data_IF_803960204263
#
_entry.id   IF_803960204263
#
_cell.length_a   1.000
_cell.length_b   1.000
_cell.length_c   1.000
_cell.angle_alpha   90.00
_cell.angle_beta   90.00
_cell.angle_gamma   90.00
#
_symmetry.space_group_name_H-M   'P 1'
#
loop_
_entity.id
_entity.type
_entity.pdbx_description
1 polymer ?
#
# COMPACT_ATOMS: atom_id res chain seq x y z
N UNK A 1 25.73 45.10 8.54
CA UNK A 1 24.83 43.88 8.34
C UNK A 1 24.33 45.17 6.68
N UNK A 2 24.16 44.38 5.51
CA UNK A 2 24.05 45.48 4.31
C UNK A 2 22.19 45.14 4.44
N UNK A 3 22.02 46.12 4.17
CA UNK A 3 20.39 47.10 4.14
C UNK A 3 19.68 45.89 2.96
N UNK A 4 18.67 45.82 2.84
CA UNK A 4 17.78 45.04 1.93
C UNK A 4 17.35 46.01 1.28
N UNK A 5 17.97 45.45 -0.19
CA UNK A 5 17.86 46.62 -1.53
C UNK A 5 15.91 46.61 -2.02
N UNK A 6 15.78 47.79 -2.02
CA UNK A 6 14.35 48.14 -2.34
C UNK A 6 14.52 48.39 -3.62
N UNK A 7 13.71 47.34 -4.81
CA UNK A 7 13.67 48.09 -6.21
C UNK A 7 12.15 48.76 -6.39
N UNK A 8 12.49 49.71 -6.68
CA UNK A 8 11.55 50.57 -7.32
C UNK A 8 10.74 50.83 -8.08
N UNK A 9 11.23 50.10 -9.05
CA UNK A 9 10.20 49.34 -10.27
C UNK A 9 9.78 48.30 -10.81
N UNK A 10 8.66 47.25 -11.49
CA UNK A 10 7.85 46.69 -11.35
C UNK A 10 8.99 44.98 -12.18
N UNK A 11 9.78 46.11 -13.36
CA UNK A 11 10.91 45.21 -13.85
C UNK A 11 12.10 44.74 -13.52
N UNK A 12 12.82 45.68 -12.24
CA UNK A 12 13.49 45.51 -11.66
C UNK A 12 13.28 44.29 -10.38
N UNK A 13 11.87 44.29 -9.84
CA UNK A 13 11.48 43.46 -8.76
C UNK A 13 11.36 41.97 -9.53
N UNK A 14 10.61 41.89 -10.79
CA UNK A 14 10.39 40.80 -11.63
C UNK A 14 12.02 40.33 -11.85
N UNK A 15 13.00 40.97 -12.14
CA UNK A 15 14.28 40.14 -12.64
C UNK A 15 14.98 40.04 -11.33
N UNK A 16 15.00 40.26 -9.98
CA UNK A 16 15.24 40.04 -8.86
C UNK A 16 14.41 38.86 -8.34
N UNK A 17 13.33 38.53 -8.63
CA UNK A 17 12.96 37.57 -8.25
C UNK A 17 13.61 36.26 -9.37
N UNK A 18 13.51 36.54 -10.74
CA UNK A 18 14.26 35.56 -11.38
C UNK A 18 15.65 34.97 -11.09
N UNK A 19 16.15 35.84 -10.77
CA UNK A 19 17.55 35.83 -10.45
C UNK A 19 17.67 34.62 -8.67
N UNK A 20 16.82 35.21 -7.67
CA UNK A 20 16.61 34.34 -6.95
C UNK A 20 16.32 33.01 -7.21
N UNK A 21 15.21 32.96 -8.08
CA UNK A 21 14.87 31.55 -8.58
C UNK A 21 16.53 31.03 -9.04
N UNK A 22 16.80 31.32 -9.67
CA UNK A 22 17.65 31.12 -10.66
C UNK A 22 18.62 30.38 -9.36
N UNK A 23 18.54 31.22 -8.43
CA UNK A 23 20.38 31.11 -7.44
C UNK A 23 19.80 29.63 -6.45
N UNK A 24 18.35 29.02 -6.21
CA UNK A 24 17.77 28.45 -5.64
C UNK A 24 17.82 27.20 -6.56
N UNK A 25 17.41 27.34 -7.78
CA UNK A 25 18.01 26.10 -8.95
C UNK A 25 19.72 25.76 -9.05
N UNK A 26 20.24 26.54 -8.71
CA UNK A 26 21.60 26.65 -9.23
C UNK A 26 22.17 25.92 -8.09
N UNK A 27 21.84 25.85 -6.62
CA UNK A 27 22.18 25.37 -5.57
C UNK A 27 21.65 24.09 -5.54
N UNK A 28 20.59 23.45 -5.50
CA UNK A 28 20.58 22.20 -5.48
C UNK A 28 20.60 21.16 -6.55
N UNK A 29 22.09 20.54 -6.25
CA UNK A 29 22.14 19.52 -6.72
C UNK A 29 21.04 18.40 -6.88
N UNK A 30 19.97 18.54 -5.90
CA UNK A 30 18.58 18.04 -5.86
C UNK A 30 18.05 17.13 -7.13
N UNK A 31 18.09 17.80 -8.85
CA UNK A 31 17.68 17.79 -10.07
C UNK A 31 18.44 16.64 -10.81
N UNK A 32 19.78 16.82 -9.95
CA UNK A 32 20.88 16.03 -10.71
C UNK A 32 20.98 14.69 -10.20
N UNK A 33 20.50 14.72 -8.65
CA UNK A 33 20.55 13.52 -7.87
C UNK A 33 18.85 12.50 -8.23
N UNK A 34 18.16 13.47 -8.76
CA UNK A 34 16.60 12.52 -9.33
C UNK A 34 17.05 12.01 -10.65
N UNK A 35 17.94 12.82 -11.41
CA UNK A 35 18.04 11.73 -13.18
C UNK A 35 18.76 10.64 -12.48
N UNK A 36 19.46 10.64 -12.15
CA UNK A 36 20.87 9.49 -11.42
C UNK A 36 19.93 8.58 -10.73
N UNK A 37 18.84 8.98 -9.77
CA UNK A 37 18.13 7.87 -9.21
C UNK A 37 16.91 7.14 -10.71
N UNK A 38 16.80 7.96 -11.57
CA UNK A 38 16.38 7.26 -12.28
C UNK A 38 16.89 6.53 -13.62
N UNK A 39 18.35 6.85 -13.92
CA UNK A 39 19.14 5.85 -14.55
C UNK A 39 19.46 4.40 -13.90
N UNK A 40 19.60 3.95 -12.63
CA UNK A 40 19.91 3.52 -11.67
C UNK A 40 18.84 2.10 -12.21
N UNK A 41 17.45 2.74 -12.30
CA UNK A 41 16.25 1.50 -12.42
C UNK A 41 16.32 0.69 -12.91
N UNK A 42 16.84 0.19 -13.93
CA UNK A 42 16.74 -0.89 -15.31
C UNK A 42 17.55 -2.04 -13.74
N UNK A 43 18.57 -1.95 -13.01
CA UNK A 43 19.09 -3.02 -12.21
C UNK A 43 18.24 -3.32 -10.77
N UNK A 44 17.08 -2.61 -10.32
CA UNK A 44 16.62 -2.97 -9.17
C UNK A 44 15.38 -3.76 -9.36
N UNK A 45 14.93 -3.60 -10.45
CA UNK A 45 13.60 -4.92 -11.07
C UNK A 45 14.10 -6.39 -10.86
N UNK A 46 15.12 -6.42 -10.79
CA UNK A 46 15.90 -7.89 -10.68
C UNK A 46 16.00 -8.33 -9.06
N UNK A 47 15.93 -7.33 -8.61
CA UNK A 47 16.38 -7.81 -7.33
C UNK A 47 15.08 -7.65 -6.51
N UNK A 48 13.90 -6.80 -6.75
CA UNK A 48 13.11 -6.72 -5.97
C UNK A 48 12.11 -8.31 -6.58
N UNK A 49 12.16 -8.82 -7.65
CA UNK A 49 11.77 -9.88 -8.33
C UNK A 49 12.12 -10.93 -7.75
N UNK A 50 13.13 -11.32 -7.07
CA UNK A 50 14.09 -12.35 -6.43
C UNK A 50 14.00 -12.04 -4.83
N UNK A 51 13.34 -11.05 -4.28
CA UNK A 51 13.02 -11.09 -3.38
C UNK A 51 11.58 -11.51 -2.85
N UNK A 52 10.86 -11.17 -3.58
CA UNK A 52 9.12 -11.51 -3.74
C UNK A 52 9.07 -13.25 -3.71
N UNK A 53 10.18 -13.79 -4.59
CA UNK A 53 10.00 -15.05 -5.53
C UNK A 53 10.87 -15.87 -4.06
N UNK A 54 12.08 -15.56 -3.50
CA UNK A 54 12.42 -16.26 -2.56
C UNK A 54 11.77 -15.92 -1.14
N UNK A 55 10.79 -15.09 -0.76
CA UNK A 55 9.62 -15.28 0.08
C UNK A 55 8.73 -15.73 0.10
N UNK A 56 8.16 -16.33 -1.27
CA UNK A 56 6.96 -16.85 -1.66
C UNK A 56 7.60 -18.72 -1.51
N UNK A 57 8.77 -18.92 -1.63
CA UNK A 57 9.76 -19.99 -1.36
C UNK A 57 10.10 -20.21 0.01
N UNK A 58 9.84 -19.59 0.63
CA UNK A 58 10.43 -19.36 2.52
C UNK A 58 9.18 -19.72 3.29
N UNK A 59 8.22 -19.64 2.54
CA UNK A 59 6.40 -19.33 2.77
C UNK A 59 6.19 -20.44 2.70
N UNK A 60 5.94 -21.65 1.44
CA UNK A 60 6.14 -22.55 0.94
C UNK A 60 6.91 -23.39 1.69
N UNK A 61 7.96 -23.40 2.22
CA UNK A 61 8.85 -24.50 3.22
C UNK A 61 8.21 -24.42 4.30
N UNK A 62 7.82 -23.63 5.00
CA UNK A 62 7.08 -23.33 6.48
C UNK A 62 5.94 -24.04 6.54
N UNK A 63 5.12 -24.12 5.19
CA UNK A 63 4.21 -24.55 5.39
C UNK A 63 4.28 -25.89 5.00
N UNK A 64 4.93 -26.30 4.22
CA UNK A 64 5.50 -28.07 4.41
C UNK A 64 6.45 -28.65 5.13
N UNK A 65 6.65 -28.02 6.32
CA UNK A 65 7.32 -28.78 7.42
C UNK A 65 5.90 -29.58 8.37
N UNK A 66 5.57 -30.37 7.80
CA UNK A 66 4.47 -31.44 8.49
C UNK A 66 5.87 -32.26 9.05
N UNK A 67 5.72 -32.07 10.35
CA UNK A 67 6.58 -32.57 11.82
C UNK A 67 6.78 -34.50 11.23
N UNK A 68 7.96 -34.56 10.88
CA UNK A 68 8.71 -36.07 11.27
C UNK A 68 9.80 -35.98 11.84
N UNK A 69 9.94 -35.12 13.07
CA UNK A 69 10.97 -35.77 14.23
C UNK A 69 10.34 -35.31 15.26
N UNK A 70 10.22 -36.69 15.98
CA UNK A 70 10.10 -36.85 17.85
C UNK A 70 11.22 -36.77 18.23
N UNK A 71 11.54 -35.99 19.01
CA UNK A 71 13.04 -35.97 19.55
C UNK A 71 12.06 -35.20 21.28
N UNK A 72 11.70 -35.43 22.04
CA UNK A 72 11.79 -35.70 23.51
C UNK A 72 12.31 -35.18 24.37
N UNK A 73 11.81 -33.96 24.89
CA UNK A 73 12.47 -33.06 26.31
C UNK A 73 10.85 -33.07 27.05
N UNK A 74 11.02 -33.99 28.06
CA UNK A 74 10.00 -33.68 29.13
C UNK A 74 10.26 -32.41 29.82
N UNK A 75 9.09 -31.82 29.90
CA UNK A 75 8.91 -30.41 30.83
C UNK A 75 7.74 -30.59 30.88
N UNK A 76 7.18 -30.58 32.09
CA UNK A 76 6.10 -30.11 32.59
C UNK A 76 4.68 -29.69 32.56
N UNK A 77 3.92 -29.98 32.07
CA UNK A 77 2.52 -29.85 32.30
C UNK A 77 2.02 -28.39 32.64
N UNK A 78 1.79 -27.85 31.59
CA UNK A 78 0.61 -27.23 31.05
C UNK A 78 0.60 -26.80 29.88
N UNK A 79 -0.97 -26.70 28.82
CA UNK A 79 -0.90 -25.92 28.33
C UNK A 79 -1.39 -27.11 26.59
N UNK A 80 -2.36 -27.90 26.73
CA UNK A 80 -2.87 -28.40 25.15
C UNK A 80 -4.03 -27.25 24.85
N UNK A 81 -4.09 -26.74 25.64
CA UNK A 81 -5.03 -25.76 25.32
C UNK A 81 -4.43 -24.24 24.51
N UNK A 82 -3.41 -23.75 24.71
CA UNK A 82 -3.14 -22.53 23.92
C UNK A 82 -2.07 -22.91 22.66
N UNK A 83 -1.47 -24.36 22.24
CA UNK A 83 -1.29 -25.05 20.91
C UNK A 83 -2.38 -24.78 20.41
N UNK A 84 -3.84 -25.43 21.11
CA UNK A 84 -4.93 -25.57 19.64
C UNK A 84 -5.52 -24.10 19.45
N UNK A 85 -4.86 -23.07 20.14
CA UNK A 85 -5.40 -21.53 19.89
C UNK A 85 -4.51 -20.76 19.09
N UNK A 86 -3.18 -21.14 19.32
CA UNK A 86 -2.60 -20.58 18.61
C UNK A 86 -2.90 -21.00 16.94
N UNK A 87 -3.21 -22.40 16.57
CA UNK A 87 -3.09 -23.12 16.01
C UNK A 87 -4.76 -22.68 14.98
N UNK A 88 -5.26 -22.66 15.82
CA UNK A 88 -7.03 -21.51 15.37
C UNK A 88 -6.52 -20.76 14.51
N UNK A 89 -5.62 -19.62 15.45
CA UNK A 89 -5.43 -18.48 15.04
C UNK A 89 -4.63 -18.42 13.43
N UNK A 90 -3.96 -18.82 13.48
CA UNK A 90 -3.29 -19.29 12.22
C UNK A 90 -3.52 -20.06 11.23
N UNK A 91 -4.64 -20.89 11.31
CA UNK A 91 -5.59 -21.49 10.53
C UNK A 91 -6.74 -20.33 9.50
N UNK A 92 -7.38 -19.66 11.16
CA UNK A 92 -8.24 -18.10 10.55
C UNK A 92 -7.56 -17.20 9.63
N UNK A 93 -5.46 -16.91 9.72
CA UNK A 93 -5.21 -16.10 9.20
C UNK A 93 -5.05 -16.57 7.51
N UNK A 94 -5.07 -17.69 7.49
CA UNK A 94 -4.51 -18.41 6.03
C UNK A 94 -6.24 -18.53 5.41
N UNK A 95 -7.50 -18.71 5.52
CA UNK A 95 -8.77 -18.50 5.36
C UNK A 95 -8.81 -16.73 5.10
N UNK A 96 -8.48 -15.83 6.06
CA UNK A 96 -8.61 -14.19 5.06
C UNK A 96 -7.78 -14.03 4.63
N UNK A 97 -6.52 -14.52 4.66
CA UNK A 97 -5.49 -14.48 3.14
C UNK A 97 -6.01 -15.37 2.53
N UNK A 98 -6.86 -16.11 1.69
CA UNK A 98 -7.54 -16.79 0.94
C UNK A 98 -8.52 -15.96 0.62
N UNK A 99 -9.97 -15.67 1.33
CA UNK A 99 -10.54 -14.48 1.31
C UNK A 99 -9.78 -13.22 0.40
N UNK A 100 -8.75 -12.83 0.97
CA UNK A 100 -8.32 -11.40 0.35
C UNK A 100 -7.47 -11.82 -0.93
N UNK A 101 -7.31 -12.79 -1.42
CA UNK A 101 -6.41 -13.19 -2.58
C UNK A 101 -8.19 -13.36 -3.41
N UNK A 102 -9.25 -14.05 -3.48
CA UNK A 102 -10.20 -14.20 -3.61
C UNK A 102 -10.47 -12.99 -4.53
N UNK A 103 -10.90 -11.76 -3.07
CA UNK A 103 -11.42 -10.38 -3.43
C UNK A 103 -10.84 -9.86 -4.56
N UNK A 104 -9.08 -9.36 -4.07
CA UNK A 104 -8.43 -8.37 -4.25
C UNK A 104 -7.41 -8.95 -5.32
N UNK A 105 -7.07 -10.33 -5.62
CA UNK A 105 -6.17 -10.90 -6.22
C UNK A 105 -4.73 -10.71 -5.64
N UNK A 106 -3.65 -10.94 -6.80
CA UNK A 106 -2.22 -10.98 -6.57
C UNK A 106 -2.00 -9.75 -6.34
N UNK A 107 -2.47 -8.59 -7.44
CA UNK A 107 -2.10 -7.08 -8.06
C UNK A 107 -3.32 -5.91 -7.73
N UNK A 108 -2.71 -5.39 -6.69
CA UNK A 108 -3.67 -4.52 -5.62
C UNK A 108 -3.97 -3.72 -6.66
N UNK A 109 -2.92 -2.74 -7.66
CA UNK A 109 -2.77 -1.89 -8.70
C UNK A 109 -4.17 -2.21 -9.47
N UNK A 110 -4.55 -3.37 -9.79
CA UNK A 110 -5.34 -4.06 -10.94
C UNK A 110 -7.04 -4.26 -10.15
N UNK A 111 -6.73 -4.92 -8.97
CA UNK A 111 -7.84 -4.23 -8.40
C UNK A 111 -8.70 -2.68 -8.29
N UNK A 112 -7.56 -2.35 -8.10
CA UNK A 112 -8.44 -0.68 -7.36
C UNK A 112 -8.97 -0.27 -9.29
N UNK A 113 -8.09 -0.35 -10.05
CA UNK A 113 -8.04 0.20 -11.17
C UNK A 113 -9.73 -0.49 -11.17
N UNK A 114 -9.91 -2.03 -11.63
CA UNK A 114 -11.14 -2.74 -12.06
C UNK A 114 -12.40 -1.80 -10.79
N UNK A 115 -12.29 -1.42 -9.57
CA UNK A 115 -13.07 -0.92 -9.20
C UNK A 115 -13.45 0.56 -9.54
N UNK A 116 -12.34 1.34 -10.17
CA UNK A 116 -12.31 2.57 -10.97
C UNK A 116 -13.45 2.31 -12.56
N UNK A 117 -12.84 1.29 -12.98
CA UNK A 117 -13.49 1.10 -13.97
C UNK A 117 -14.60 1.05 -14.33
N UNK A 118 -15.40 -0.38 -13.18
CA UNK A 118 -16.58 -0.38 -12.87
C UNK A 118 -17.36 0.99 -12.54
N UNK A 119 -17.00 1.91 -11.94
CA UNK A 119 -17.31 3.20 -11.37
C UNK A 119 -17.59 3.62 -12.72
N UNK A 120 -16.31 4.40 -13.78
CA UNK A 120 -16.76 4.68 -14.79
C UNK A 120 -17.74 3.84 -16.26
N UNK A 121 -18.15 2.64 -15.69
CA UNK A 121 -18.58 2.31 -16.62
C UNK A 121 -20.03 2.68 -16.13
N UNK A 122 -20.53 2.65 -14.78
CA UNK A 122 -22.04 3.09 -14.39
C UNK A 122 -22.58 4.52 -14.35
N UNK A 123 -21.41 5.21 -15.56
CA UNK A 123 -22.35 6.40 -15.95
C UNK A 123 -23.56 6.91 -16.61
N UNK A 124 -24.25 7.31 -15.91
CA UNK A 124 -25.45 7.21 -16.76
C UNK A 124 -25.43 8.56 -18.15
N UNK A 125 -25.83 7.99 -19.19
CA UNK A 125 -25.99 8.84 -20.28
C UNK A 125 -26.81 10.29 -20.20
N UNK A 126 -27.07 10.86 -18.95
CA UNK A 126 -27.24 12.38 -18.71
C UNK A 126 -26.25 12.93 -17.87
N UNK A 127 -24.93 12.56 -18.01
CA UNK A 127 -23.77 13.29 -17.42
C UNK A 127 -23.91 13.12 -15.77
N UNK A 128 -25.33 12.81 -15.32
CA UNK A 128 -24.93 12.50 -13.93
C UNK A 128 -23.59 11.30 -13.26
N UNK A 129 -22.98 11.63 -11.84
CA UNK A 129 -22.07 11.14 -11.43
C UNK A 129 -22.50 9.26 -11.33
N UNK A 130 -21.51 8.47 -11.50
CA UNK A 130 -21.25 7.28 -11.90
C UNK A 130 -21.71 6.98 -10.17
N UNK A 131 -22.61 5.19 -10.18
CA UNK A 131 -22.60 4.60 -9.04
C UNK A 131 -21.64 4.62 -7.61
N UNK A 132 -21.47 5.26 -6.99
CA UNK A 132 -20.95 6.11 -6.05
C UNK A 132 -20.62 4.74 -4.96
N UNK A 133 -21.96 3.58 -4.72
CA UNK A 133 -21.74 2.57 -4.31
C UNK A 133 -20.79 1.74 -4.57
N UNK A 134 -20.33 1.22 -5.65
CA UNK A 134 -19.13 0.25 -6.30
C UNK A 134 -17.85 0.66 -5.02
N UNK A 135 -17.96 1.85 -5.32
CA UNK A 135 -16.53 2.34 -4.55
C UNK A 135 -16.74 2.04 -3.21
N UNK A 136 -17.76 2.63 -2.36
CA UNK A 136 -18.47 2.25 -1.48
C UNK A 136 -18.64 0.33 -0.67
N UNK A 137 -18.90 -0.15 -1.54
CA UNK A 137 -18.96 -1.76 -1.38
C UNK A 137 -18.06 -2.21 -1.13
N UNK A 138 -16.59 -2.05 -1.94
CA UNK A 138 -15.27 -2.19 -2.44
C UNK A 138 -14.46 -1.67 -1.33
N UNK A 139 -14.82 -0.51 -0.77
CA UNK A 139 -14.11 0.02 0.97
C UNK A 139 -14.35 -0.94 2.10
N UNK A 140 -15.87 -1.73 2.14
CA UNK A 140 -16.37 -2.41 3.62
C UNK A 140 -15.88 -3.65 3.17
N UNK A 141 -16.09 -4.07 2.06
CA UNK A 141 -15.68 -5.69 2.01
C UNK A 141 -13.81 -5.57 2.52
N UNK A 142 -12.99 -4.93 2.19
CA UNK A 142 -11.68 -4.54 2.70
C UNK A 142 -11.40 -4.26 3.89
N UNK A 143 -12.41 -3.38 4.39
CA UNK A 143 -12.33 -3.02 5.68
C UNK A 143 -12.89 -4.39 6.67
N UNK A 144 -13.59 -5.14 6.16
CA UNK A 144 -14.61 -6.07 7.10
C UNK A 144 -13.38 -7.21 7.07
N UNK A 145 -12.55 -7.37 5.69
CA UNK A 145 -11.61 -8.09 5.72
C UNK A 145 -10.45 -7.99 6.78
N UNK A 146 -9.73 -6.63 6.88
CA UNK A 146 -9.08 -5.53 7.72
C UNK A 146 -9.20 -6.13 9.18
N UNK A 147 -10.04 -5.79 9.53
CA UNK A 147 -11.16 -6.24 10.78
C UNK A 147 -10.17 -7.26 11.57
N UNK A 148 -11.02 -8.34 10.75
CA UNK A 148 -10.84 -10.07 10.90
C UNK A 148 -8.95 -10.18 10.82
N UNK A 149 -8.70 -9.44 9.76
CA UNK A 149 -7.32 -10.14 10.14
C UNK A 149 -6.03 -8.73 10.93
N UNK A 150 -6.60 -8.06 11.52
CA UNK A 150 -6.23 -7.18 12.67
C UNK A 150 -6.53 -7.94 14.04
N UNK A 151 -7.65 -8.73 14.25
CA UNK A 151 -7.84 -9.13 15.53
C UNK A 151 -7.27 -10.67 15.42
N UNK A 152 -6.91 -11.06 14.69
CA UNK A 152 -6.22 -12.71 14.36
C UNK A 152 -5.01 -12.27 14.82
N UNK A 153 -4.19 -11.22 14.17
CA UNK A 153 -2.83 -10.70 14.22
C UNK A 153 -2.42 -10.22 15.90
N UNK A 154 -3.64 -9.33 16.49
CA UNK A 154 -3.21 -8.99 17.75
C UNK A 154 -3.74 -10.17 18.54
N UNK A 155 -4.02 -11.37 18.51
CA UNK A 155 -4.20 -12.78 19.28
C UNK A 155 -2.66 -13.57 19.22
N UNK A 156 -2.51 -13.56 18.10
CA UNK A 156 -1.13 -14.15 17.48
C UNK A 156 0.27 -12.90 18.23
N UNK A 157 0.27 -12.05 18.32
CA UNK A 157 1.05 -11.05 19.17
C UNK A 157 0.98 -11.77 20.55
N UNK A 158 -0.09 -11.63 21.54
CA UNK A 158 -0.81 -11.72 22.73
C UNK A 158 -0.23 -12.89 23.00
N UNK A 159 -0.38 -13.88 22.67
CA UNK A 159 -0.05 -15.84 22.49
C UNK A 159 1.39 -15.39 22.68
N UNK A 160 1.93 -15.31 21.37
CA UNK A 160 3.31 -15.75 20.41
C UNK A 160 4.32 -14.89 20.75
N UNK A 161 4.03 -13.34 20.87
CA UNK A 161 4.87 -12.59 20.17
C UNK A 161 4.99 -12.17 18.99
N UNK A 162 6.13 -11.36 18.68
CA UNK A 162 6.86 -11.22 17.62
C UNK A 162 7.41 -12.32 17.01
N UNK A 163 6.72 -13.39 16.44
CA UNK A 163 6.96 -14.71 15.55
C UNK A 163 7.17 -14.57 14.06
N UNK A 164 7.50 -15.61 13.23
CA UNK A 164 7.17 -15.42 11.63
C UNK A 164 5.61 -15.41 11.54
N UNK A 165 5.07 -16.00 12.15
CA UNK A 165 3.39 -16.07 12.09
C UNK A 165 2.68 -14.36 12.10
N UNK A 166 3.56 -13.75 13.33
CA UNK A 166 2.56 -12.21 13.17
C UNK A 166 3.47 -11.90 12.19
N UNK A 167 4.54 -11.98 11.60
CA UNK A 167 4.72 -10.89 10.74
C UNK A 167 4.12 -11.54 9.14
N UNK A 168 3.63 -13.11 9.02
CA UNK A 168 2.77 -13.22 7.85
C UNK A 168 1.68 -12.45 8.46
N UNK A 169 0.73 -12.34 9.20
CA UNK A 169 -0.51 -11.47 9.68
C UNK A 169 -0.18 -9.71 9.00
N UNK A 170 0.81 -9.61 9.77
CA UNK A 170 1.55 -7.82 9.36
C UNK A 170 1.54 -7.73 8.20
N UNK A 171 2.11 -8.83 7.11
CA UNK A 171 2.26 -8.92 5.79
C UNK A 171 0.93 -8.57 5.01
N UNK A 172 -0.48 -9.29 5.68
CA UNK A 172 -1.63 -9.30 5.05
C UNK A 172 -2.31 -8.19 5.56
N UNK A 173 -2.01 -7.82 6.79
CA UNK A 173 -3.24 -6.57 7.45
C UNK A 173 -2.30 -5.19 6.53
N UNK A 174 -1.14 -5.14 6.35
CA UNK A 174 -0.33 -4.68 5.69
C UNK A 174 -0.61 -3.79 3.97
N UNK A 175 -1.17 -5.16 3.82
CA UNK A 175 -1.81 -4.97 1.95
C UNK A 175 -3.05 -4.69 1.75
N UNK A 176 -3.79 -5.42 3.22
CA UNK A 176 -5.28 -4.65 2.86
C UNK A 176 -5.14 -3.55 3.61
N UNK A 177 -4.51 -2.57 4.17
CA UNK A 177 -4.23 -1.04 4.57
C UNK A 177 -4.03 -0.68 3.56
N UNK A 178 -3.25 -0.78 2.46
CA UNK A 178 -2.69 -0.30 1.16
C UNK A 178 -3.83 -0.08 0.15
N UNK A 179 -4.11 -1.02 0.14
CA UNK A 179 -5.91 -1.24 -0.58
C UNK A 179 -6.81 0.20 -0.40
N UNK A 180 -6.80 -0.25 1.18
CA UNK A 180 -8.06 0.87 1.81
C UNK A 180 -7.53 2.48 0.96
N UNK A 181 -6.00 2.46 1.47
CA UNK A 181 -5.56 3.61 1.16
C UNK A 181 -5.87 3.99 -0.41
N UNK A 182 -5.82 3.29 -1.19
CA UNK A 182 -5.95 4.05 -2.59
C UNK A 182 -7.75 3.86 -3.20
N UNK A 183 -8.22 2.99 -2.21
CA UNK A 183 -9.54 3.65 -2.60
C UNK A 183 -10.02 4.90 -1.55
N UNK A 184 -9.63 4.95 -0.70
CA UNK A 184 -9.78 6.21 -0.04
C UNK A 184 -9.42 7.56 -0.97
N UNK A 185 -8.25 6.93 -2.05
CA UNK A 185 -7.97 7.87 -2.52
C UNK A 185 -8.88 8.78 -3.77
N UNK A 186 -9.28 7.61 -4.32
CA UNK A 186 -10.59 7.41 -5.28
C UNK A 186 -11.42 8.44 -4.94
N UNK A 187 -11.82 7.76 -3.52
CA UNK A 187 -13.72 8.40 -3.02
C UNK A 187 -12.74 10.14 -2.55
N UNK A 188 -11.83 10.38 -2.00
CA UNK A 188 -11.49 12.10 -1.69
C UNK A 188 -11.58 12.60 -2.74
N UNK A 189 -10.78 12.08 -4.04
CA UNK A 189 -11.18 12.85 -5.07
C UNK A 189 -12.46 13.23 -5.89
N UNK A 190 -13.48 12.17 -5.48
CA UNK A 190 -14.39 12.44 -6.07
C UNK A 190 -15.42 13.29 -5.21
N UNK A 191 -15.12 13.26 -3.40
CA UNK A 191 -15.84 14.15 -3.17
C UNK A 191 -15.07 15.78 -3.17
N UNK A 192 -13.75 15.94 -3.48
CA UNK A 192 -13.54 16.93 -3.53
C UNK A 192 -13.39 17.96 -4.69
N UNK A 193 -13.45 17.53 -6.05
CA UNK A 193 -13.94 17.64 -6.90
C UNK A 193 -14.59 17.18 -8.35
N UNK A 194 -15.40 16.27 -7.72
CA UNK A 194 -15.85 14.70 -8.35
C UNK A 194 -15.11 14.52 -9.74
N UNK A 195 -15.18 14.18 -10.96
CA UNK A 195 -15.48 13.00 -11.75
C UNK A 195 -14.12 14.06 -12.67
N UNK A 196 -14.45 15.24 -13.02
CA UNK A 196 -13.33 16.16 -13.26
C UNK A 196 -12.09 15.99 -12.70
N UNK A 197 -11.76 16.18 -11.78
CA UNK A 197 -10.04 16.21 -10.66
C UNK A 197 -9.85 14.40 -10.42
N UNK A 198 -10.76 13.30 -10.41
CA UNK A 198 -10.36 12.18 -10.45
C UNK A 198 -9.66 12.12 -11.73
N UNK A 199 -10.45 12.66 -12.80
CA UNK A 199 -10.09 12.12 -14.36
C UNK A 199 -8.51 12.55 -14.54
N UNK A 200 -8.83 13.58 -14.17
CA UNK A 200 -7.57 14.62 -14.25
C UNK A 200 -6.29 13.79 -13.37
N UNK A 201 -6.66 13.73 -12.23
CA UNK A 201 -5.66 13.30 -11.51
C UNK A 201 -4.72 11.52 -12.19
N UNK A 202 -5.93 11.02 -12.32
CA UNK A 202 -5.81 9.68 -13.21
C UNK A 202 -4.88 9.64 -14.28
N UNK A 203 -5.39 10.18 -15.37
CA UNK A 203 -4.78 11.12 -16.41
C UNK A 203 -3.19 11.50 -16.33
N UNK A 204 -2.82 12.52 -14.90
CA UNK A 204 -1.39 12.40 -14.96
C UNK A 204 -0.56 11.65 -14.49
N UNK A 205 -1.34 10.37 -13.89
CA UNK A 205 -0.55 8.85 -12.91
C UNK A 205 -0.14 9.70 -11.67
N UNK A 206 -1.39 10.05 -11.21
CA UNK A 206 -0.96 11.21 -9.93
C UNK A 206 -2.03 10.51 -8.61
N UNK A 207 -2.81 9.43 -9.18
CA UNK A 207 -3.76 8.88 -7.90
C UNK A 207 -2.22 7.76 -7.32
N UNK A 208 -2.41 7.59 -6.57
CA UNK A 208 -1.73 6.93 -5.24
C UNK A 208 -1.57 5.40 -5.32
N UNK A 209 -2.66 4.58 -5.93
CA UNK A 209 -2.13 3.53 -6.88
C UNK A 209 -1.33 3.38 -8.27
N UNK A 210 -0.90 4.61 -9.21
CA UNK A 210 -0.18 4.24 -9.81
C UNK A 210 0.65 4.60 -9.50
N UNK A 211 1.25 5.21 -8.37
CA UNK A 211 2.41 6.23 -8.07
C UNK A 211 3.34 4.43 -7.18
N UNK A 212 3.11 3.53 -7.83
CA UNK A 212 3.80 2.53 -6.98
C UNK A 212 4.65 2.58 -5.98
N UNK A 213 3.52 2.72 -4.78
CA UNK A 213 4.09 3.10 -3.51
C UNK A 213 5.15 2.33 -3.07
N UNK A 214 6.42 1.93 -2.84
CA UNK A 214 7.51 1.12 -2.28
C UNK A 214 6.72 1.36 -0.83
N UNK A 215 6.32 0.90 0.18
CA UNK A 215 5.85 0.72 1.33
C UNK A 215 7.06 -0.78 1.79
#
# INVERSE_FOLDING_TARGET
>A
MAHPVTYKTSDMKLQAARERRRRHYVKDDILKRQRELRSSKTKESKAANKITKDLSKAVAKLLHCRVEDESKSKSDLESDDDENMIFWNVYALSDIKDEMLELIGDDLCKFVEGVLCNYVKSFPEDSSPGDISIIETSFTKVQDILNRAIAAQDQILNFCGVLPQWHAADTVTHFLRTVLAYLEDIQCLLFSGGICELTVAHSMGEMMYQKGIRI
#
